data_IF_620635523839
#
_entry.id   IF_620635523839
#
_cell.length_a   1.000
_cell.length_b   1.000
_cell.length_c   1.000
_cell.angle_alpha   90.00
_cell.angle_beta   90.00
_cell.angle_gamma   90.00
#
_symmetry.space_group_name_H-M   'P 1'
#
loop_
_entity.id
_entity.type
_entity.pdbx_description
1 polymer ?
#
# COMPACT_ATOMS: atom_id res chain seq x y z
N UNK A 1 14.62 22.48 -12.24
CA UNK A 1 14.33 24.10 -13.09
C UNK A 1 13.11 24.62 -12.29
N UNK A 2 13.30 26.06 -11.98
CA UNK A 2 11.92 26.52 -11.42
C UNK A 2 12.33 28.17 -12.74
N UNK A 3 11.32 28.91 -13.18
CA UNK A 3 11.17 29.80 -14.52
C UNK A 3 10.56 30.95 -13.07
N UNK A 4 11.57 32.16 -13.30
CA UNK A 4 11.18 33.40 -12.93
C UNK A 4 10.37 34.00 -14.13
N UNK A 5 9.76 34.89 -14.16
CA UNK A 5 8.90 35.80 -15.09
C UNK A 5 8.30 37.50 -14.38
N UNK A 6 8.84 38.26 -15.22
CA UNK A 6 8.55 39.81 -14.94
C UNK A 6 8.15 40.27 -16.22
N UNK A 7 7.36 41.42 -15.97
CA UNK A 7 7.35 42.95 -16.72
C UNK A 7 8.05 43.80 -16.51
N UNK A 8 8.71 44.70 -17.29
CA UNK A 8 9.16 45.69 -17.47
C UNK A 8 8.73 46.77 -18.76
N UNK A 9 8.46 47.92 -18.17
CA UNK A 9 8.15 48.93 -18.98
C UNK A 9 9.30 49.98 -19.11
N UNK A 10 10.08 49.90 -18.00
CA UNK A 10 11.52 50.78 -17.64
C UNK A 10 12.43 50.79 -18.31
N UNK A 11 12.92 52.52 -18.87
CA UNK A 11 14.04 52.50 -19.45
C UNK A 11 15.46 52.14 -18.52
N UNK A 12 15.83 50.95 -18.52
CA UNK A 12 16.64 50.45 -17.90
C UNK A 12 17.70 49.67 -19.20
N UNK A 13 18.78 49.31 -19.00
CA UNK A 13 19.59 47.85 -20.08
C UNK A 13 19.52 46.86 -19.86
N UNK A 14 18.88 46.16 -18.38
CA UNK A 14 18.59 45.02 -17.99
C UNK A 14 18.02 44.45 -16.46
N UNK A 15 18.28 43.06 -16.01
CA UNK A 15 17.88 42.60 -14.85
C UNK A 15 18.89 42.16 -14.25
N UNK A 16 19.52 42.21 -13.10
CA UNK A 16 19.98 41.45 -12.37
C UNK A 16 19.58 40.21 -11.34
N UNK A 17 19.22 39.43 -11.54
CA UNK A 17 18.76 38.04 -10.53
C UNK A 17 19.43 37.49 -9.60
N UNK A 18 19.33 37.87 -8.22
CA UNK A 18 19.81 37.23 -7.50
C UNK A 18 18.90 36.39 -6.81
N UNK A 19 19.65 35.65 -5.77
CA UNK A 19 18.38 34.61 -4.59
C UNK A 19 19.62 34.07 -3.57
N UNK A 20 18.55 33.61 -2.42
CA UNK A 20 19.55 33.49 -1.34
C UNK A 20 18.20 32.38 -0.25
N UNK A 21 18.89 31.97 0.14
CA UNK A 21 18.01 31.10 1.32
C UNK A 21 18.60 31.25 2.61
N UNK A 22 17.89 30.71 3.59
CA UNK A 22 18.23 30.40 4.96
C UNK A 22 19.84 30.23 5.35
N UNK A 23 20.10 29.21 4.05
CA UNK A 23 21.38 28.67 4.35
C UNK A 23 22.34 29.78 4.12
N UNK A 24 21.87 30.81 2.97
CA UNK A 24 23.04 31.29 2.50
C UNK A 24 23.18 33.17 3.39
N UNK A 25 24.77 33.73 3.73
CA UNK A 25 24.86 34.73 4.57
C UNK A 25 24.18 35.83 3.50
N UNK A 26 24.41 36.14 1.98
CA UNK A 26 24.03 37.29 1.45
C UNK A 26 23.30 36.70 -0.04
N UNK A 27 22.96 37.51 -0.74
CA UNK A 27 22.22 37.13 -2.11
C UNK A 27 23.29 37.04 -3.08
N UNK A 28 23.09 35.86 -3.31
CA UNK A 28 24.38 35.01 -4.51
C UNK A 28 23.45 35.60 -5.85
N UNK A 29 24.14 36.44 -6.81
CA UNK A 29 23.70 36.85 -8.34
C UNK A 29 23.70 35.41 -9.11
N UNK A 30 22.62 35.03 -9.67
CA UNK A 30 22.62 33.86 -10.64
C UNK A 30 22.57 34.42 -12.04
N UNK A 31 22.19 35.45 -12.50
CA UNK A 31 22.91 35.90 -14.00
C UNK A 31 22.32 37.06 -14.20
N UNK A 32 22.25 37.20 -15.48
CA UNK A 32 21.63 38.81 -15.71
C UNK A 32 20.47 38.72 -16.92
N UNK A 33 19.38 39.34 -17.67
CA UNK A 33 18.62 39.35 -18.38
C UNK A 33 18.33 40.74 -19.05
N UNK A 34 18.89 40.77 -20.25
CA UNK A 34 18.68 42.13 -21.47
C UNK A 34 17.38 42.44 -20.84
N UNK A 35 17.16 43.93 -21.15
CA UNK A 35 15.52 44.60 -21.09
C UNK A 35 15.22 45.03 -22.33
N UNK A 36 14.24 44.19 -22.84
CA UNK A 36 13.22 44.66 -23.66
C UNK A 36 11.84 45.36 -23.33
N UNK A 37 11.95 46.96 -23.42
CA UNK A 37 10.59 47.35 -23.24
C UNK A 37 9.60 47.04 -23.41
N UNK A 38 8.40 47.20 -22.24
CA UNK A 38 7.43 46.66 -22.86
C UNK A 38 6.93 45.25 -23.19
N UNK A 39 7.82 44.60 -22.69
CA UNK A 39 8.16 43.18 -22.55
C UNK A 39 7.78 42.11 -21.27
N UNK A 40 7.82 40.93 -21.51
CA UNK A 40 7.30 39.79 -20.37
C UNK A 40 9.09 39.21 -20.46
N UNK A 41 9.66 39.08 -19.28
CA UNK A 41 11.27 38.44 -19.22
C UNK A 41 11.25 37.60 -18.54
N UNK A 42 11.91 36.49 -18.76
CA UNK A 42 11.98 35.32 -18.18
C UNK A 42 13.45 35.10 -17.63
N UNK A 43 13.78 34.25 -16.46
CA UNK A 43 14.90 33.48 -16.00
C UNK A 43 14.44 32.06 -15.48
N UNK A 44 15.35 31.44 -16.05
CA UNK A 44 15.24 29.79 -15.81
C UNK A 44 16.78 29.23 -14.77
N UNK A 45 16.25 29.15 -13.47
CA UNK A 45 16.84 29.16 -12.37
C UNK A 45 17.16 27.33 -12.38
N UNK A 46 18.35 26.80 -12.94
CA UNK A 46 18.19 25.59 -13.59
C UNK A 46 18.94 24.81 -12.40
N UNK A 47 19.60 25.17 -11.09
CA UNK A 47 19.92 24.92 -9.89
C UNK A 47 18.99 24.47 -8.83
N UNK A 48 17.79 25.08 -8.70
CA UNK A 48 16.42 25.43 -8.34
C UNK A 48 16.45 24.01 -7.53
N UNK A 49 16.47 23.82 -6.17
CA UNK A 49 15.94 22.68 -5.30
C UNK A 49 14.63 22.76 -4.58
N UNK A 50 13.72 21.64 -4.93
CA UNK A 50 12.46 21.81 -4.24
C UNK A 50 12.66 21.50 -2.53
N UNK A 51 11.89 21.79 -1.61
CA UNK A 51 11.92 21.91 -0.01
C UNK A 51 12.49 23.06 0.08
N UNK A 52 13.38 23.84 -0.37
CA UNK A 52 14.04 25.06 0.57
C UNK A 52 13.50 26.24 -0.44
N UNK A 53 13.10 26.92 0.76
CA UNK A 53 12.48 28.47 0.31
C UNK A 53 13.59 29.06 -0.17
N UNK A 54 13.53 29.82 -1.14
CA UNK A 54 14.35 30.92 -1.82
C UNK A 54 13.75 32.23 -1.81
N UNK A 55 14.73 33.16 -1.30
CA UNK A 55 13.78 34.31 -1.45
C UNK A 55 14.71 35.04 -2.86
N UNK A 56 14.13 35.17 -4.40
CA UNK A 56 14.59 35.93 -5.11
C UNK A 56 14.49 37.52 -5.18
N UNK A 57 15.73 38.04 -5.90
CA UNK A 57 15.44 39.86 -5.79
C UNK A 57 15.80 39.79 -6.90
N UNK A 58 15.02 40.74 -8.29
CA UNK A 58 15.40 41.36 -9.73
C UNK A 58 15.17 42.74 -8.97
N UNK A 59 16.71 42.70 -9.72
CA UNK A 59 17.02 44.33 -9.86
C UNK A 59 17.12 44.89 -11.15
N UNK A 60 16.67 45.91 -11.47
CA UNK A 60 17.23 46.77 -13.17
C UNK A 60 18.45 47.22 -12.50
N UNK A 61 19.00 47.73 -14.08
CA UNK A 61 20.57 47.90 -13.72
C UNK A 61 20.27 49.47 -15.05
N UNK A 62 21.30 50.22 -15.04
CA UNK A 62 21.83 50.99 -15.65
C UNK A 62 23.28 51.37 -16.18
N UNK A 63 23.65 50.94 -17.11
CA UNK A 63 25.22 51.15 -17.61
C UNK A 63 25.27 52.42 -17.78
N UNK A 64 26.51 53.35 -17.32
CA UNK A 64 26.67 54.47 -17.75
C UNK A 64 27.71 54.54 -18.74
N UNK A 65 27.94 55.60 -19.16
CA UNK A 65 29.26 55.85 -20.54
C UNK A 65 30.17 55.39 -20.12
N UNK A 66 30.57 55.50 -19.01
CA UNK A 66 32.45 54.98 -18.15
C UNK A 66 32.24 53.46 -18.21
N UNK A 67 31.41 53.14 -18.02
CA UNK A 67 31.28 51.50 -18.13
C UNK A 67 30.67 50.91 -16.83
N UNK A 68 30.19 52.58 -15.72
CA UNK A 68 29.83 52.11 -14.62
C UNK A 68 28.43 51.18 -14.29
N UNK A 69 28.03 50.28 -13.42
CA UNK A 69 26.43 49.50 -13.72
C UNK A 69 25.53 50.38 -12.42
N UNK A 70 24.87 50.68 -12.23
CA UNK A 70 23.78 51.36 -11.20
C UNK A 70 22.89 50.72 -10.94
N UNK A 71 22.70 50.19 -10.05
CA UNK A 71 21.35 49.47 -9.40
C UNK A 71 20.11 49.86 -9.09
N UNK A 72 18.99 49.84 -9.46
CA UNK A 72 17.88 50.75 -9.60
C UNK A 72 16.89 49.97 -8.93
N UNK A 73 15.23 50.14 -8.99
CA UNK A 73 14.31 49.19 -8.71
C UNK A 73 14.36 47.85 -8.57
N UNK A 74 13.70 47.05 -7.43
CA UNK A 74 13.90 45.70 -7.11
C UNK A 74 12.51 45.56 -7.02
N UNK A 75 12.14 44.20 -7.24
CA UNK A 75 11.21 43.59 -7.15
C UNK A 75 11.69 42.05 -5.98
N UNK A 76 10.93 41.31 -5.30
CA UNK A 76 11.46 40.66 -4.37
C UNK A 76 10.45 39.66 -4.52
N UNK A 77 10.68 38.61 -4.35
CA UNK A 77 9.65 37.01 -3.57
C UNK A 77 10.41 35.74 -3.27
N UNK A 78 9.28 35.12 -2.38
CA UNK A 78 9.83 33.91 -1.91
C UNK A 78 9.50 33.09 -2.47
N UNK A 79 9.37 32.08 -2.59
CA UNK A 79 8.94 30.78 -2.97
C UNK A 79 9.80 29.31 -2.70
N UNK A 80 8.59 28.49 -2.33
CA UNK A 80 9.04 27.15 -1.76
C UNK A 80 8.31 25.82 -3.26
N UNK A 81 8.98 25.02 -3.33
CA UNK A 81 8.42 24.03 -4.50
C UNK A 81 8.54 23.17 -3.86
N UNK A 82 7.50 22.23 -2.92
CA UNK A 82 7.55 20.82 -2.11
C UNK A 82 8.04 19.82 -2.80
N UNK A 83 8.70 19.05 -1.76
CA UNK A 83 8.98 17.55 -2.80
C UNK A 83 8.10 16.58 -2.65
N UNK A 84 7.92 16.79 -3.91
CA UNK A 84 6.66 15.18 -4.52
C UNK A 84 6.72 14.26 -3.53
N UNK A 85 5.42 13.93 -3.23
CA UNK A 85 5.38 12.68 -2.54
C UNK A 85 5.86 11.36 -3.05
N UNK A 86 6.44 9.99 -2.72
CA UNK A 86 7.01 9.15 -3.14
C UNK A 86 6.04 8.13 -2.77
N UNK A 87 5.77 7.43 -3.95
CA UNK A 87 4.63 6.10 -3.81
C UNK A 87 5.68 4.66 -3.48
N UNK A 88 5.57 4.23 -2.22
CA UNK A 88 5.87 2.58 -1.75
C UNK A 88 5.09 1.92 -2.43
N UNK A 89 5.53 1.30 -3.94
CA UNK A 89 4.72 0.41 -4.39
C UNK A 89 4.46 -0.96 -4.40
N UNK A 90 5.17 -1.23 -3.46
CA UNK A 90 5.55 -2.65 -3.24
C UNK A 90 6.28 -3.07 -2.01
N UNK A 91 5.51 -3.93 -0.98
CA UNK A 91 6.64 -4.45 0.32
C UNK A 91 5.95 -5.94 -0.09
N UNK A 92 7.52 -6.85 0.52
CA UNK A 92 7.28 -8.43 0.11
C UNK A 92 8.23 -8.80 1.03
N UNK A 93 7.49 -9.89 1.94
CA UNK A 93 8.49 -10.76 2.50
C UNK A 93 9.24 -11.68 2.40
N UNK A 94 10.36 -12.01 2.65
CA UNK A 94 10.75 -13.36 2.75
C UNK A 94 11.76 -13.93 3.73
N UNK A 95 11.15 -15.03 5.05
CA UNK A 95 11.47 -14.91 6.18
C UNK A 95 11.97 -13.74 6.71
N UNK A 96 13.20 -13.32 7.35
CA UNK A 96 13.03 -12.03 8.56
C UNK A 96 13.18 -11.19 7.35
N UNK A 97 13.07 -11.24 6.21
CA UNK A 97 13.71 -10.12 5.33
C UNK A 97 12.57 -9.54 4.21
N UNK A 98 12.14 -8.19 4.32
CA UNK A 98 11.21 -7.35 3.76
C UNK A 98 11.98 -6.82 2.44
N UNK A 99 11.62 -6.49 1.46
CA UNK A 99 12.11 -6.22 0.09
C UNK A 99 11.32 -4.56 0.06
N UNK A 100 11.61 -3.81 -0.09
CA UNK A 100 10.52 -2.08 -0.65
C UNK A 100 10.84 -2.03 -1.67
N UNK A 101 10.16 -1.64 -2.66
CA UNK A 101 10.28 -0.64 -3.68
C UNK A 101 9.45 0.31 -3.97
N UNK A 102 10.11 1.54 -4.38
CA UNK A 102 8.95 3.17 -4.54
C UNK A 102 9.21 3.79 -5.83
N UNK A 103 8.61 4.40 -6.20
CA UNK A 103 8.45 5.08 -7.54
C UNK A 103 9.56 6.39 -7.23
N UNK A 104 10.45 7.11 -8.40
CA UNK A 104 11.25 7.59 -8.38
C UNK A 104 10.89 9.08 -8.27
N UNK A 105 11.20 10.11 -7.77
CA UNK A 105 10.80 11.29 -7.70
C UNK A 105 12.34 12.47 -7.93
N UNK A 106 12.04 13.27 -9.15
CA UNK A 106 12.52 13.88 -9.60
C UNK A 106 13.69 14.66 -8.86
N UNK A 107 15.06 14.83 -9.01
CA UNK A 107 15.58 16.10 -8.24
C UNK A 107 16.22 15.59 -7.33
N UNK A 108 15.20 14.44 -6.72
CA UNK A 108 15.95 14.53 -5.29
C UNK A 108 17.26 13.75 -4.80
N UNK A 109 17.81 13.44 -3.66
CA UNK A 109 19.13 13.13 -3.31
C UNK A 109 19.16 11.94 -3.06
N UNK A 110 18.22 11.19 -2.29
CA UNK A 110 17.79 10.38 -1.34
C UNK A 110 16.11 9.67 -1.27
N UNK A 111 16.35 8.86 -0.31
CA UNK A 111 14.90 8.50 0.28
C UNK A 111 15.32 7.88 1.86
N UNK A 112 14.63 7.96 2.62
CA UNK A 112 14.46 7.22 3.77
C UNK A 112 13.17 6.26 4.29
N UNK A 113 13.90 5.37 5.00
CA UNK A 113 12.69 4.02 5.02
C UNK A 113 12.80 3.90 6.92
N UNK A 114 11.20 4.22 6.72
CA UNK A 114 10.96 4.07 8.18
C UNK A 114 9.93 2.57 8.54
N UNK A 115 10.52 1.61 9.47
CA UNK A 115 9.36 1.05 10.28
C UNK A 115 9.14 0.94 11.53
N UNK A 116 7.53 0.82 11.31
CA UNK A 116 6.84 0.28 12.96
C UNK A 116 6.62 -1.20 13.02
N UNK A 117 7.16 -1.58 14.24
CA UNK A 117 7.11 -2.93 14.73
C UNK A 117 5.30 -2.80 15.53
N UNK A 118 4.06 -3.62 15.27
CA UNK A 118 3.08 -3.60 15.95
C UNK A 118 2.29 -2.20 16.26
N UNK A 119 2.06 -2.12 17.10
CA UNK A 119 1.58 -1.07 17.94
C UNK A 119 3.13 0.23 18.49
N UNK A 120 4.12 0.27 18.29
CA UNK A 120 5.13 0.78 18.40
C UNK A 120 5.20 2.32 17.44
N UNK A 121 6.73 3.24 17.97
CA UNK A 121 6.66 4.22 16.95
C UNK A 121 7.57 3.91 15.50
N UNK A 122 7.51 4.83 14.92
CA UNK A 122 8.28 4.17 13.51
C UNK A 122 9.76 5.03 14.10
N UNK A 123 10.52 3.91 13.32
CA UNK A 123 12.25 4.33 13.44
C UNK A 123 12.62 4.35 12.18
N UNK A 124 13.47 5.10 11.74
CA UNK A 124 14.50 5.08 10.58
C UNK A 124 15.21 3.88 10.62
N UNK A 125 15.09 3.35 9.72
CA UNK A 125 16.08 1.99 9.29
C UNK A 125 16.92 1.61 8.57
N UNK A 126 16.62 2.72 7.41
CA UNK A 126 17.23 3.10 6.29
C UNK A 126 17.73 4.61 5.48
N UNK A 127 18.47 5.12 5.51
CA UNK A 127 18.91 6.44 4.08
C UNK A 127 19.30 5.67 3.19
N UNK A 128 18.87 5.76 2.17
CA UNK A 128 19.62 5.70 0.70
C UNK A 128 20.25 7.18 0.10
N UNK A 129 21.09 7.03 -0.42
CA UNK A 129 21.70 8.33 -0.59
C UNK A 129 21.73 8.76 -2.16
N UNK A 130 21.02 7.89 -3.05
CA UNK A 130 20.82 8.12 -4.24
C UNK A 130 19.41 7.58 -4.52
N UNK A 131 19.34 9.15 -5.45
CA UNK A 131 18.12 9.61 -5.86
C UNK A 131 17.54 8.24 -7.06
N UNK A 132 18.25 7.29 -7.49
CA UNK A 132 18.44 6.56 -8.54
C UNK A 132 17.62 5.12 -7.92
N UNK A 133 18.39 4.77 -6.93
CA UNK A 133 18.16 3.56 -6.16
C UNK A 133 16.60 3.17 -5.54
N UNK A 134 15.80 2.40 -6.17
CA UNK A 134 14.47 2.92 -5.75
C UNK A 134 13.97 1.44 -4.99
N UNK A 135 14.91 0.49 -4.68
CA UNK A 135 14.75 -0.59 -4.10
C UNK A 135 15.70 -0.98 -2.58
N UNK A 136 14.88 -1.54 -1.62
CA UNK A 136 16.00 -1.74 -0.70
C UNK A 136 15.30 -3.14 0.13
N UNK A 137 15.77 -3.78 0.59
CA UNK A 137 15.52 -5.20 1.47
C UNK A 137 16.28 -4.45 2.85
N UNK A 138 15.19 -4.61 3.90
CA UNK A 138 15.71 -4.91 4.82
C UNK A 138 15.68 -6.00 6.15
N UNK A 139 16.76 -5.94 6.69
CA UNK A 139 16.85 -7.48 7.29
C UNK A 139 16.02 -7.55 8.68
N UNK A 140 16.00 -8.69 9.84
CA UNK A 140 15.55 -8.80 10.88
C UNK A 140 14.27 -8.23 11.22
N UNK A 141 13.37 -8.10 9.96
CA UNK A 141 12.09 -7.81 10.32
C UNK A 141 11.09 -8.87 11.16
N UNK A 142 10.71 -8.38 12.22
CA UNK A 142 9.79 -9.75 12.93
C UNK A 142 8.71 -10.39 12.68
N UNK A 143 8.59 -11.54 12.63
CA UNK A 143 7.64 -12.23 11.84
C UNK A 143 6.76 -12.77 12.65
N UNK A 144 6.62 -12.50 14.20
CA UNK A 144 4.98 -13.01 14.82
C UNK A 144 3.96 -11.76 14.55
N UNK A 145 4.84 -10.58 14.24
CA UNK A 145 3.76 -9.14 14.47
C UNK A 145 3.38 -8.67 13.21
N UNK A 146 2.82 -8.11 12.86
CA UNK A 146 2.93 -7.08 11.45
C UNK A 146 3.37 -6.09 11.52
N UNK A 147 4.23 -5.71 10.48
CA UNK A 147 5.47 -4.46 10.62
C UNK A 147 4.12 -3.40 9.60
N UNK A 148 4.85 -2.53 9.60
CA UNK A 148 4.79 -1.10 8.98
C UNK A 148 5.78 -0.57 7.86
N UNK A 149 5.34 0.21 6.95
CA UNK A 149 6.98 0.79 6.12
C UNK A 149 6.02 1.66 5.52
N UNK A 150 7.22 3.27 5.47
CA UNK A 150 6.90 4.45 5.00
C UNK A 150 8.06 5.08 4.20
N UNK A 151 7.90 5.38 3.08
CA UNK A 151 9.39 6.13 2.68
C UNK A 151 8.87 7.73 2.12
N UNK A 152 10.16 8.42 2.50
CA UNK A 152 10.51 9.63 2.21
C UNK A 152 11.28 9.93 1.34
N UNK A 153 11.23 11.31 0.32
CA UNK A 153 11.95 10.99 -0.40
C UNK A 153 12.86 12.40 0.06
N UNK A 154 14.10 12.91 -0.02
CA UNK A 154 14.65 14.33 0.29
C UNK A 154 15.67 15.00 -0.31
N UNK A 155 16.01 15.85 -0.31
CA UNK A 155 16.95 16.99 -1.03
C UNK A 155 18.06 17.00 0.03
N UNK A 156 18.99 17.51 -0.36
CA UNK A 156 20.22 17.97 0.57
C UNK A 156 20.79 19.83 -0.26
N UNK A 157 20.28 20.34 0.40
CA UNK A 157 21.33 22.11 0.50
C UNK A 157 22.22 22.17 1.38
N UNK A 158 23.49 22.70 0.91
CA UNK A 158 24.23 23.11 1.66
C UNK A 158 24.96 22.55 3.22
N UNK A 159 24.89 21.04 2.81
CA UNK A 159 24.81 20.01 4.41
C UNK A 159 23.44 19.92 4.62
N UNK A 160 22.44 20.38 4.74
CA UNK A 160 21.25 20.59 5.39
C UNK A 160 20.14 19.68 4.54
N UNK A 161 19.28 18.48 5.35
CA UNK A 161 18.30 17.74 4.55
C UNK A 161 16.77 18.57 4.57
N UNK A 162 16.37 18.69 3.66
CA UNK A 162 14.03 19.23 3.24
C UNK A 162 14.06 17.45 2.70
N UNK A 163 13.43 17.25 3.56
CA UNK A 163 12.06 16.31 3.65
C UNK A 163 11.00 16.60 3.10
N UNK A 164 11.05 15.62 1.77
CA UNK A 164 9.16 15.74 1.54
C UNK A 164 8.29 14.92 2.73
N UNK A 165 6.90 15.02 2.03
CA UNK A 165 6.38 13.67 2.69
C UNK A 165 6.33 12.34 2.93
N UNK A 166 5.76 11.71 3.81
CA UNK A 166 5.68 10.83 3.52
C UNK A 166 4.98 9.79 3.01
N UNK A 167 5.34 8.64 2.50
CA UNK A 167 4.65 7.95 1.29
C UNK A 167 3.08 7.08 2.35
N UNK A 168 2.05 6.80 1.31
CA UNK A 168 1.06 5.78 1.99
C UNK A 168 1.92 4.72 2.73
N UNK A 169 1.69 4.49 3.97
CA UNK A 169 1.84 3.24 4.72
C UNK A 169 1.35 2.24 4.13
N UNK A 170 2.55 1.05 3.67
CA UNK A 170 2.55 -0.37 3.60
C UNK A 170 2.61 -1.26 4.81
N UNK A 171 1.54 -2.09 5.01
CA UNK A 171 1.52 -3.35 6.18
C UNK A 171 2.22 -4.47 5.26
N UNK A 172 2.68 -5.04 6.55
CA UNK A 172 3.21 -6.56 6.15
C UNK A 172 2.45 -7.24 7.16
N UNK A 173 1.87 -8.02 7.21
CA UNK A 173 1.28 -9.41 8.38
C UNK A 173 2.16 -9.74 8.83
N UNK A 174 2.41 -10.79 9.73
CA UNK A 174 3.05 -11.54 10.38
C UNK A 174 3.30 -13.16 9.20
N UNK A 175 4.34 -13.41 9.39
CA UNK A 175 4.71 -14.25 8.46
C UNK A 175 4.22 -15.89 8.27
N UNK A 176 3.04 -15.89 9.47
CA UNK A 176 1.94 -16.76 9.42
C UNK A 176 0.55 -16.49 8.31
N UNK A 177 0.15 -15.00 9.03
CA UNK A 177 -0.71 -14.68 8.40
C UNK A 177 -0.14 -14.49 6.54
N UNK A 178 0.49 -14.27 6.77
CA UNK A 178 1.39 -14.50 5.19
C UNK A 178 1.10 -15.80 4.16
N UNK A 179 1.29 -15.98 5.09
CA UNK A 179 1.48 -17.66 4.71
C UNK A 179 0.32 -18.22 4.37
N UNK A 180 -1.35 -17.90 5.41
CA UNK A 180 -2.23 -18.42 4.87
C UNK A 180 -2.94 -17.41 3.67
N UNK A 181 -3.06 -16.22 3.51
CA UNK A 181 -2.97 -15.29 2.83
C UNK A 181 -2.58 -15.96 1.10
N UNK A 182 -1.51 -16.35 1.14
CA UNK A 182 -0.73 -17.28 -0.16
C UNK A 182 -1.16 -18.25 -0.12
N UNK A 183 -2.10 -18.92 0.68
CA UNK A 183 -3.04 -20.44 0.78
C UNK A 183 -4.49 -19.87 0.01
N UNK A 184 -5.10 -18.81 0.77
CA UNK A 184 -6.07 -18.39 0.29
C UNK A 184 -6.38 -17.97 -0.82
N UNK A 185 -5.22 -17.39 -1.56
CA UNK A 185 -4.93 -16.85 -2.62
C UNK A 185 -5.12 -18.14 -3.90
N UNK A 186 -4.53 -19.39 -3.94
CA UNK A 186 -4.27 -20.58 -4.30
C UNK A 186 -5.46 -21.19 -4.59
N UNK A 187 -6.17 -21.06 -2.94
CA UNK A 187 -7.60 -22.11 -3.06
C UNK A 187 -8.95 -21.02 -3.73
N UNK A 188 -8.31 -20.05 -3.61
CA UNK A 188 -9.29 -18.66 -4.89
C UNK A 188 -9.48 -18.94 -6.25
N UNK A 189 -8.44 -19.63 -6.49
CA UNK A 189 -8.43 -19.90 -8.05
C UNK A 189 -9.08 -21.15 -8.51
N UNK A 190 -8.50 -22.08 -7.23
CA UNK A 190 -8.94 -23.96 -7.35
C UNK A 190 -10.48 -23.69 -7.42
N UNK A 191 -10.85 -22.96 -6.41
CA UNK A 191 -12.77 -22.57 -6.11
C UNK A 191 -13.00 -21.48 -6.08
N UNK A 192 -13.26 -20.91 -7.63
CA UNK A 192 -13.62 -19.54 -7.75
C UNK A 192 -14.85 -19.32 -7.74
N UNK A 193 -14.88 -18.16 -7.75
CA UNK A 193 -16.55 -17.20 -6.80
C UNK A 193 -17.72 -17.59 -8.02
N UNK A 194 -18.51 -17.98 -7.91
CA UNK A 194 -19.60 -18.65 -8.37
C UNK A 194 -19.50 -19.87 -9.19
N UNK A 195 -18.71 -20.34 -9.04
CA UNK A 195 -19.30 -21.62 -9.15
C UNK A 195 -19.78 -22.52 -8.14
N UNK A 196 -20.36 -23.78 -8.79
CA UNK A 196 -20.33 -24.44 -7.90
C UNK A 196 -19.56 -25.61 -7.20
N UNK A 197 -19.28 -26.05 -5.54
CA UNK A 197 -18.84 -27.03 -5.54
C UNK A 197 -19.92 -29.01 -5.17
N UNK A 198 -20.00 -28.78 -6.41
CA UNK A 198 -20.58 -30.25 -6.27
C UNK A 198 -20.13 -31.34 -7.93
N UNK A 199 -21.06 -32.00 -8.50
CA UNK A 199 -20.38 -33.12 -9.51
C UNK A 199 -21.48 -33.27 -10.62
N UNK A 200 -22.36 -32.20 -11.05
CA UNK A 200 -23.35 -32.09 -11.87
C UNK A 200 -23.28 -32.27 -13.36
N UNK A 201 -22.93 -33.65 -14.05
CA UNK A 201 -22.94 -33.85 -15.38
C UNK A 201 -21.65 -34.49 -15.47
N UNK A 202 -20.96 -34.88 -14.48
CA UNK A 202 -19.44 -35.67 -13.73
C UNK A 202 -19.74 -36.76 -13.75
N UNK A 203 -19.09 -37.82 -14.34
CA UNK A 203 -19.11 -39.25 -14.46
C UNK A 203 -17.85 -39.33 -13.69
N UNK A 204 -16.86 -38.79 -13.58
CA UNK A 204 -15.37 -39.23 -12.78
C UNK A 204 -15.12 -37.61 -11.71
N UNK A 205 -15.49 -37.49 -10.17
CA UNK A 205 -15.03 -36.48 -9.60
C UNK A 205 -14.74 -36.89 -8.19
N UNK A 206 -14.70 -36.14 -7.73
CA UNK A 206 -14.01 -36.07 -6.29
C UNK A 206 -14.38 -34.56 -5.72
N UNK A 207 -13.96 -34.64 -4.07
CA UNK A 207 -14.25 -33.25 -3.10
C UNK A 207 -14.01 -32.19 -3.88
N UNK A 208 -12.91 -32.13 -4.98
CA UNK A 208 -12.49 -30.73 -5.83
C UNK A 208 -13.21 -30.49 -6.66
N UNK A 209 -13.70 -31.22 -7.16
CA UNK A 209 -14.43 -31.18 -8.64
C UNK A 209 -15.70 -29.78 -8.10
N UNK A 210 -15.79 -29.28 -9.35
CA UNK A 210 -16.35 -28.07 -8.88
C UNK A 210 -17.54 -27.79 -10.43
N UNK A 211 -18.39 -26.93 -10.51
CA UNK A 211 -19.45 -27.51 -12.19
C UNK A 211 -19.47 -25.53 -12.27
N UNK A 212 -19.93 -25.60 -13.63
CA UNK A 212 -21.02 -23.98 -13.46
C UNK A 212 -22.65 -24.68 -13.77
N UNK A 213 -22.99 -25.71 -13.04
CA UNK A 213 -24.73 -26.02 -13.22
C UNK A 213 -24.67 -25.81 -11.78
N UNK A 214 -26.08 -25.51 -10.69
CA UNK A 214 -26.64 -25.53 -9.52
C UNK A 214 -26.45 -27.12 -9.57
N UNK A 215 -26.71 -27.73 -8.28
CA UNK A 215 -27.11 -28.93 -7.97
C UNK A 215 -28.43 -29.40 -7.79
N UNK A 216 -28.73 -29.97 -7.93
CA UNK A 216 -30.15 -30.56 -8.06
C UNK A 216 -30.74 -31.01 -6.64
N UNK A 217 -31.76 -30.15 -6.72
CA UNK A 217 -32.87 -30.29 -4.83
C UNK A 217 -33.98 -30.80 -6.03
N UNK A 218 -34.03 -31.78 -6.00
CA UNK A 218 -35.51 -31.91 -6.83
C UNK A 218 -36.46 -32.44 -5.73
N UNK A 219 -36.27 -32.33 -4.31
CA UNK A 219 -37.01 -32.20 -3.03
C UNK A 219 -35.75 -31.56 -2.34
N UNK A 220 -36.77 -30.03 -1.11
CA UNK A 220 -35.86 -30.62 -0.02
C UNK A 220 -34.59 -31.36 0.20
N UNK A 221 -33.43 -30.72 0.36
CA UNK A 221 -32.87 -31.94 1.16
C UNK A 221 -32.12 -33.13 -0.38
N UNK A 222 -32.45 -33.06 -0.82
CA UNK A 222 -31.31 -34.11 -2.16
C UNK A 222 -29.97 -33.31 -2.14
N UNK A 223 -28.83 -34.62 -1.87
CA UNK A 223 -27.65 -33.56 -1.77
C UNK A 223 -26.81 -34.88 -2.39
N UNK A 224 -27.55 -35.82 -3.06
CA UNK A 224 -26.78 -36.64 -4.43
C UNK A 224 -26.02 -36.35 -5.13
N UNK A 225 -26.12 -34.87 -5.51
CA UNK A 225 -25.12 -34.33 -6.79
C UNK A 225 -24.38 -33.68 -5.90
N UNK A 226 -24.43 -32.82 -4.47
CA UNK A 226 -23.65 -32.05 -3.37
C UNK A 226 -22.23 -32.93 -3.83
N UNK A 227 -20.76 -32.16 -3.65
CA UNK A 227 -19.61 -32.41 -2.75
C UNK A 227 -20.12 -32.59 -1.47
N UNK A 228 -19.22 -33.37 -0.97
CA UNK A 228 -19.01 -34.21 0.48
C UNK A 228 -17.65 -33.94 0.61
N UNK A 229 -16.87 -34.10 2.32
CA UNK A 229 -16.15 -34.34 2.36
C UNK A 229 -15.86 -34.19 3.95
N UNK A 230 -15.12 -35.60 4.01
CA UNK A 230 -14.63 -36.66 5.31
C UNK A 230 -13.56 -35.49 6.25
N UNK A 231 -14.76 -35.06 6.97
CA UNK A 231 -13.93 -33.48 7.68
C UNK A 231 -13.14 -34.17 9.11
N UNK A 232 -11.94 -33.40 9.08
CA UNK A 232 -10.75 -33.61 10.11
C UNK A 232 -11.29 -34.14 11.49
N UNK A 233 -12.29 -33.18 11.85
CA UNK A 233 -13.01 -33.84 12.89
C UNK A 233 -13.95 -35.18 12.99
N UNK A 234 -13.57 -36.12 11.97
CA UNK A 234 -14.56 -37.36 12.09
C UNK A 234 -16.02 -36.98 11.45
N UNK A 235 -16.09 -36.06 10.75
CA UNK A 235 -17.64 -35.63 10.38
C UNK A 235 -17.53 -36.06 8.88
N UNK A 236 -18.73 -36.61 8.17
CA UNK A 236 -19.06 -36.64 6.80
C UNK A 236 -19.57 -35.38 6.48
N UNK A 237 -18.93 -34.09 5.93
CA UNK A 237 -19.33 -32.97 5.81
C UNK A 237 -20.21 -32.76 4.51
N UNK A 238 -21.26 -32.42 4.01
CA UNK A 238 -21.89 -31.97 3.18
C UNK A 238 -21.78 -30.47 3.15
N UNK A 239 -22.08 -29.72 1.90
CA UNK A 239 -22.25 -28.48 1.29
C UNK A 239 -21.61 -27.30 2.18
N UNK A 240 -21.51 -26.35 2.44
CA UNK A 240 -20.92 -25.06 3.52
C UNK A 240 -20.31 -26.18 4.84
N UNK A 241 -20.85 -27.13 5.39
CA UNK A 241 -19.58 -27.59 6.34
C UNK A 241 -18.24 -28.08 6.15
N UNK A 242 -18.56 -29.34 4.90
CA UNK A 242 -17.54 -29.81 3.76
C UNK A 242 -16.66 -29.02 3.39
N UNK A 243 -17.33 -27.83 2.52
CA UNK A 243 -16.54 -26.72 2.17
C UNK A 243 -15.68 -26.32 2.96
N UNK A 244 -16.32 -25.76 4.48
CA UNK A 244 -15.25 -24.59 5.17
C UNK A 244 -14.63 -25.61 5.96
N UNK A 245 -14.29 -26.72 6.32
CA UNK A 245 -13.09 -27.93 6.87
C UNK A 245 -12.40 -28.05 5.21
N UNK A 246 -12.82 -28.30 4.52
CA UNK A 246 -11.54 -28.64 3.49
C UNK A 246 -10.86 -27.83 3.02
N UNK A 247 -11.48 -26.35 3.29
CA UNK A 247 -10.36 -24.81 2.80
C UNK A 247 -9.28 -25.23 4.10
N UNK A 248 -10.00 -25.05 5.09
CA UNK A 248 -9.05 -25.27 6.43
C UNK A 248 -8.19 -26.56 6.22
N UNK A 249 -8.68 -27.97 5.83
CA UNK A 249 -7.57 -28.56 5.35
C UNK A 249 -6.58 -28.33 4.72
N UNK A 250 -6.84 -27.79 3.47
CA UNK A 250 -5.94 -27.07 2.47
C UNK A 250 -4.81 -26.45 2.67
N UNK A 251 -5.40 -25.51 3.96
CA UNK A 251 -4.40 -24.51 4.22
C UNK A 251 -3.25 -25.24 5.25
N UNK A 252 -3.84 -25.83 6.71
CA UNK A 252 -3.25 -26.51 7.76
C UNK A 252 -2.41 -27.56 7.52
N UNK A 253 -3.35 -28.33 6.52
CA UNK A 253 -2.98 -29.90 6.21
C UNK A 253 -3.74 -30.95 7.51
N UNK A 254 -4.28 -32.08 6.87
CA UNK A 254 -5.13 -32.98 7.95
C UNK A 254 -5.13 -33.15 9.28
N UNK A 255 -3.36 -33.37 9.21
CA UNK A 255 -3.60 -33.62 10.89
C UNK A 255 -3.24 -32.42 11.94
N UNK A 256 -3.11 -31.22 11.44
CA UNK A 256 -3.22 -30.02 12.36
C UNK A 256 -4.37 -30.29 13.35
N UNK A 257 -3.86 -29.98 14.39
CA UNK A 257 -5.17 -30.15 15.41
C UNK A 257 -5.91 -28.65 15.73
N UNK A 258 -7.52 -29.58 16.71
CA UNK A 258 -8.67 -28.57 16.34
C UNK A 258 -8.39 -27.92 17.64
N UNK A 259 -8.70 -26.43 17.65
CA UNK A 259 -9.04 -26.25 19.21
C UNK A 259 -10.50 -25.28 18.54
N UNK A 260 -11.57 -25.86 19.34
CA UNK A 260 -12.85 -24.79 19.55
C UNK A 260 -13.32 -24.21 20.69
N UNK A 261 -13.44 -22.82 20.53
CA UNK A 261 -14.08 -21.89 21.59
C UNK A 261 -15.34 -20.80 20.83
N UNK A 262 -15.72 -19.64 21.56
CA UNK A 262 -16.90 -19.25 21.41
C UNK A 262 -16.58 -17.70 21.58
N UNK A 263 -15.33 -17.23 21.22
CA UNK A 263 -15.25 -15.41 21.47
C UNK A 263 -14.94 -15.20 20.05
N UNK A 264 -15.64 -13.86 19.48
CA UNK A 264 -15.62 -13.49 18.06
C UNK A 264 -14.10 -12.36 18.04
N UNK A 265 -13.74 -12.18 19.53
CA UNK A 265 -12.69 -11.13 19.70
C UNK A 265 -11.17 -12.31 19.14
N UNK A 266 -11.35 -13.45 19.47
CA UNK A 266 -10.49 -14.46 19.52
C UNK A 266 -10.25 -15.28 18.41
N UNK A 267 -10.77 -14.63 17.12
CA UNK A 267 -11.12 -15.38 16.48
C UNK A 267 -9.75 -15.12 15.20
N UNK A 268 -9.30 -15.80 14.27
CA UNK A 268 -8.45 -15.55 13.51
C UNK A 268 -8.57 -15.59 11.97
N UNK A 269 -7.90 -15.46 10.74
CA UNK A 269 -7.77 -15.83 9.46
C UNK A 269 -7.45 -17.30 9.89
N UNK A 270 -8.62 -18.28 8.59
CA UNK A 270 -8.34 -19.60 8.66
C UNK A 270 -9.05 -20.08 9.67
N UNK A 271 -9.90 -19.94 10.24
CA UNK A 271 -10.68 -20.30 11.76
C UNK A 271 -11.94 -20.69 10.75
N UNK A 272 -12.75 -21.65 11.17
CA UNK A 272 -14.04 -22.25 10.63
C UNK A 272 -15.05 -21.92 11.47
N UNK A 273 -16.15 -21.04 11.69
CA UNK A 273 -17.23 -20.20 12.43
C UNK A 273 -18.26 -21.62 11.90
N UNK A 274 -19.33 -21.99 12.80
CA UNK A 274 -20.47 -22.55 12.97
C UNK A 274 -21.52 -21.88 13.43
N UNK A 275 -22.44 -21.52 12.82
CA UNK A 275 -23.05 -20.55 13.11
C UNK A 275 -24.69 -20.67 12.55
N UNK A 276 -25.54 -20.49 13.06
CA UNK A 276 -27.35 -20.95 12.58
C UNK A 276 -27.42 -21.97 11.53
N UNK A 277 -26.63 -23.24 11.79
CA UNK A 277 -26.75 -24.03 11.20
C UNK A 277 -25.94 -23.82 9.65
N UNK A 278 -25.17 -22.98 9.53
CA UNK A 278 -24.34 -22.55 8.09
C UNK A 278 -22.42 -22.61 8.92
N UNK A 279 -22.02 -22.64 7.74
CA UNK A 279 -20.49 -23.06 8.33
C UNK A 279 -19.42 -22.20 7.27
N UNK A 280 -18.15 -21.06 7.77
CA UNK A 280 -17.69 -20.68 6.70
C UNK A 280 -16.64 -20.41 7.18
N UNK A 281 -15.29 -20.46 6.60
CA UNK A 281 -13.80 -19.82 6.68
C UNK A 281 -13.63 -18.56 6.68
N UNK A 282 -12.50 -17.98 7.54
CA UNK A 282 -12.47 -16.63 7.91
C UNK A 282 -11.41 -16.42 7.09
N UNK A 283 -11.57 -15.73 5.78
CA UNK A 283 -10.52 -15.06 5.29
C UNK A 283 -10.33 -13.28 5.56
N UNK A 284 -10.74 -12.78 6.63
CA UNK A 284 -10.11 -11.58 6.82
C UNK A 284 -10.58 -11.36 8.35
N UNK A 285 -9.98 -10.72 9.23
CA UNK A 285 -10.65 -10.53 10.67
C UNK A 285 -10.63 -8.85 10.77
N UNK A 286 -11.85 -7.98 10.87
CA UNK A 286 -12.14 -6.59 11.48
C UNK A 286 -12.64 -7.00 12.39
N UNK A 287 -12.43 -5.13 13.13
CA UNK A 287 -13.26 -4.98 13.99
C UNK A 287 -14.80 -5.45 14.44
N UNK A 288 -15.45 -5.14 13.69
CA UNK A 288 -17.01 -5.91 13.81
C UNK A 288 -17.52 -6.83 12.96
N UNK A 289 -16.56 -7.18 11.61
CA UNK A 289 -16.70 -8.62 10.99
C UNK A 289 -15.80 -9.46 10.58
N UNK A 290 -15.93 -9.81 9.92
CA UNK A 290 -15.18 -11.08 9.14
C UNK A 290 -15.34 -11.09 8.05
N UNK A 291 -14.17 -11.12 7.03
CA UNK A 291 -14.99 -12.06 5.58
C UNK A 291 -14.31 -13.33 5.13
N UNK A 292 -15.34 -13.13 4.67
CA UNK A 292 -15.54 -15.14 4.63
C UNK A 292 -15.28 -15.90 3.08
N UNK A 293 -15.00 -17.22 3.55
CA UNK A 293 -15.20 -17.93 2.18
C UNK A 293 -16.05 -19.12 2.64
N UNK A 294 -17.20 -19.53 1.79
CA UNK A 294 -17.97 -19.81 2.04
C UNK A 294 -18.74 -20.64 0.49
N UNK A 295 -19.80 -21.68 1.09
CA UNK A 295 -20.18 -22.78 -0.05
C UNK A 295 -21.41 -22.37 0.28
N UNK A 296 -22.98 -22.92 0.02
CA UNK A 296 -24.32 -22.90 0.11
C UNK A 296 -24.74 -21.72 0.39
N UNK A 297 -24.13 -20.13 -0.26
CA UNK A 297 -24.90 -19.32 -0.72
C UNK A 297 -26.41 -19.29 -1.15
N UNK A 298 -27.58 -18.89 -0.64
CA UNK A 298 -28.95 -18.87 -0.93
C UNK A 298 -29.35 -20.09 -0.78
N UNK A 299 -28.76 -21.37 -0.55
CA UNK A 299 -29.21 -22.76 -0.60
C UNK A 299 -28.70 -23.29 -2.07
N UNK A 300 -27.49 -22.93 -2.51
CA UNK A 300 -27.16 -23.49 -3.85
C UNK A 300 -25.56 -23.61 -3.30
N UNK A 301 -25.05 -25.37 -4.00
CA UNK A 301 -23.40 -25.15 -3.70
C UNK A 301 -22.66 -24.28 -4.40
N UNK A 302 -23.43 -22.88 -4.23
CA UNK A 302 -22.30 -21.55 -5.13
C UNK A 302 -21.33 -21.58 -3.86
N UNK A 303 -20.11 -21.33 -4.86
CA UNK A 303 -19.10 -20.65 -3.76
C UNK A 303 -18.85 -19.10 -3.90
N UNK A 304 -19.04 -18.77 -2.62
CA UNK A 304 -18.31 -16.90 -2.47
C UNK A 304 -17.43 -17.15 -1.44
N UNK A 305 -16.74 -15.94 -1.88
CA UNK A 305 -15.44 -15.61 -1.37
C UNK A 305 -16.49 -14.15 -0.96
N UNK A 306 -15.53 -13.50 0.13
CA UNK A 306 -15.45 -11.86 0.22
C UNK A 306 -16.88 -11.66 1.22
N UNK A 307 -17.43 -12.06 1.60
CA UNK A 307 -18.73 -11.97 2.17
C UNK A 307 -18.26 -11.39 3.51
N UNK A 308 -19.13 -10.50 3.99
CA UNK A 308 -18.82 -9.50 5.42
C UNK A 308 -19.84 -10.59 6.03
N UNK A 309 -19.50 -10.80 7.15
CA UNK A 309 -20.55 -11.49 8.54
C UNK A 309 -19.88 -10.86 9.50
N UNK A 310 -20.94 -10.39 9.88
CA UNK A 310 -21.09 -8.75 11.09
C UNK A 310 -21.41 -9.99 12.72
N UNK A 311 -20.27 -9.51 13.23
CA UNK A 311 -20.36 -9.85 14.82
C UNK A 311 -21.86 -10.17 15.87
N UNK A 312 -22.89 -8.79 15.09
CA UNK A 312 -24.30 -9.50 15.72
C UNK A 312 -25.02 -11.28 15.24
N UNK A 313 -24.39 -11.30 13.37
CA UNK A 313 -24.83 -12.49 13.06
C UNK A 313 -24.73 -13.86 13.77
N UNK A 314 -23.77 -13.50 14.40
CA UNK A 314 -22.45 -14.43 14.78
C UNK A 314 -22.82 -15.21 16.28
N UNK A 315 -24.39 -14.98 16.63
CA UNK A 315 -24.56 -15.46 17.76
C UNK A 315 -24.16 -17.16 17.87
N UNK A 316 -24.33 -16.87 19.06
CA UNK A 316 -24.21 -18.77 19.69
C UNK A 316 -23.37 -19.72 18.46
N UNK A 317 -21.97 -18.54 17.71
CA UNK A 317 -21.16 -19.68 16.91
C UNK A 317 -19.82 -20.41 17.71
N UNK A 318 -19.35 -21.34 17.14
CA UNK A 318 -18.77 -21.99 17.84
C UNK A 318 -17.54 -21.78 16.66
N UNK A 319 -16.52 -21.48 17.11
CA UNK A 319 -15.27 -21.29 16.08
C UNK A 319 -13.98 -22.57 16.88
N UNK A 320 -13.52 -22.69 15.29
CA UNK A 320 -12.41 -24.00 15.46
C UNK A 320 -11.58 -23.27 14.79
N UNK A 321 -10.06 -23.02 15.34
CA UNK A 321 -8.63 -22.78 15.21
C UNK A 321 -7.71 -24.12 14.56
N UNK A 322 -7.24 -23.98 13.71
CA UNK A 322 -6.01 -25.14 13.34
C UNK A 322 -5.06 -25.02 13.74
N UNK A 323 -3.72 -25.64 14.54
CA UNK A 323 -2.82 -25.19 14.58
C UNK A 323 -1.71 -26.37 14.63
#
# INVERSE_FOLDING_TARGET
TLTLSWFSDGNNDGFYIYRKCKYDKEYKKLGSVANHPYETHTFKDKNFKRGITFAYRIVAYRRGSNGKVTEGASAKQSIKIEIPKTKLSSASRSGKKVTLKWKKVAGVNGYEIYQKNGSGSYKKVKTIKSGSTLSCQVPDVPVQSAVRFKVRAFVTYSGNYSYGSYSAVKVIQSAEKQWIIRKFKKLQKLYPDGRYWNHVGKTKYNSSTTTNKPCHHVTYDDISTCNHYNCPNGILGFQCYGFAWKMSDLIYGRNAKIKNFKSFAKCGMGDVIRYSGHSVIITEKHKNYVVVGECNYGNTCVIKWGRKVYKYELGNATYSSRY
#
